data_IF_521012846782
#
_entry.id   IF_521012846782
#
_cell.length_a   1.000
_cell.length_b   1.000
_cell.length_c   1.000
_cell.angle_alpha   90.00
_cell.angle_beta   90.00
_cell.angle_gamma   90.00
#
_symmetry.space_group_name_H-M   'P 1'
#
loop_
_entity.id
_entity.type
_entity.pdbx_description
1 polymer ?
#
# COMPACT_ATOMS: atom_id res chain seq x y z
N UNK A 1 -10.50 16.47 25.42
CA UNK A 1 -9.63 15.65 24.77
C UNK A 1 -10.51 15.34 22.76
N UNK A 2 -10.35 15.93 22.07
CA UNK A 2 -10.75 16.03 20.68
C UNK A 2 -10.75 14.76 20.19
N UNK A 3 -11.87 14.28 19.80
CA UNK A 3 -12.46 13.39 19.05
C UNK A 3 -11.21 12.88 17.54
N UNK A 4 -10.90 14.22 17.16
CA UNK A 4 -9.78 14.57 15.72
C UNK A 4 -8.72 13.91 15.74
N UNK A 5 -8.23 14.29 17.06
CA UNK A 5 -6.82 13.81 17.29
C UNK A 5 -6.59 12.20 17.52
N UNK A 6 -7.56 11.59 18.05
CA UNK A 6 -7.51 10.08 18.51
C UNK A 6 -8.01 9.39 16.66
N UNK A 7 -8.91 10.30 15.84
CA UNK A 7 -9.07 9.68 14.59
C UNK A 7 -7.87 9.45 14.03
N UNK A 8 -7.08 10.74 14.14
CA UNK A 8 -5.77 10.88 13.19
C UNK A 8 -5.00 10.29 13.50
N UNK A 9 -4.63 9.81 14.99
CA UNK A 9 -3.78 8.59 15.38
C UNK A 9 -4.09 7.53 14.89
N UNK A 10 -4.95 6.90 14.71
CA UNK A 10 -5.74 5.83 14.44
C UNK A 10 -5.48 5.42 13.12
N UNK A 11 -5.65 6.95 12.26
CA UNK A 11 -5.46 6.56 10.70
C UNK A 11 -4.09 6.56 10.88
N UNK A 12 -2.89 6.81 11.27
CA UNK A 12 -1.38 7.11 10.93
C UNK A 12 -0.74 5.30 11.64
N UNK A 13 -1.82 5.08 12.41
CA UNK A 13 -1.25 3.86 12.65
C UNK A 13 -1.93 2.81 11.77
N UNK A 14 -2.78 2.76 10.95
CA UNK A 14 -3.45 1.93 10.31
C UNK A 14 -2.45 1.64 9.06
N UNK A 15 -1.96 3.05 8.65
CA UNK A 15 -1.45 2.95 7.90
C UNK A 15 0.34 2.27 7.56
N UNK A 16 0.99 2.72 8.97
CA UNK A 16 2.14 2.31 9.01
C UNK A 16 2.13 1.04 9.31
N UNK A 17 1.13 0.25 9.83
CA UNK A 17 0.32 -1.26 9.58
C UNK A 17 0.49 -1.71 8.47
N UNK A 18 -0.32 -1.10 7.61
CA UNK A 18 -0.42 -1.82 6.44
C UNK A 18 1.12 -1.45 5.40
N UNK A 19 1.55 -0.60 5.31
CA UNK A 19 2.77 -0.32 4.89
C UNK A 19 3.67 -1.11 4.91
N UNK A 20 4.27 -1.80 6.34
CA UNK A 20 5.09 -2.79 6.97
C UNK A 20 4.40 -3.89 6.31
N UNK A 21 3.08 -3.94 6.45
CA UNK A 21 2.36 -6.09 6.17
C UNK A 21 2.54 -5.94 4.57
N UNK A 22 2.59 -4.87 3.87
CA UNK A 22 2.74 -5.01 2.03
C UNK A 22 4.12 -5.09 2.17
N UNK A 23 4.88 -3.93 2.42
CA UNK A 23 6.41 -4.34 2.49
C UNK A 23 7.20 -5.82 2.63
N UNK A 24 6.77 -6.04 4.09
CA UNK A 24 7.62 -7.25 4.47
C UNK A 24 7.03 -8.67 3.34
N UNK A 25 5.66 -8.40 3.02
CA UNK A 25 5.35 -9.36 2.22
C UNK A 25 5.35 -9.63 0.90
N UNK A 26 5.73 -8.94 0.01
CA UNK A 26 6.55 -8.36 -1.13
C UNK A 26 7.83 -8.60 -1.18
N UNK A 27 8.71 -8.23 -0.45
CA UNK A 27 10.16 -8.39 -0.26
C UNK A 27 10.39 -9.64 0.30
N UNK A 28 9.32 -10.55 0.73
CA UNK A 28 9.73 -11.75 1.05
C UNK A 28 9.53 -12.80 -0.01
N UNK A 29 9.29 -12.00 -1.35
CA UNK A 29 8.43 -12.93 -2.26
C UNK A 29 9.07 -12.49 -3.83
N UNK A 30 9.57 -11.08 -3.56
CA UNK A 30 10.59 -10.67 -5.09
C UNK A 30 11.84 -10.02 -4.70
N UNK A 31 12.63 -9.87 -4.88
CA UNK A 31 13.85 -8.99 -5.10
C UNK A 31 13.89 -7.82 -5.61
N UNK A 32 13.29 -6.93 -4.93
CA UNK A 32 13.08 -5.52 -5.54
C UNK A 32 14.23 -4.49 -4.58
N UNK A 33 14.58 -3.68 -5.37
CA UNK A 33 15.05 -3.06 -4.21
C UNK A 33 14.79 -2.56 -3.16
N UNK A 34 15.18 -2.54 -2.23
CA UNK A 34 13.90 -1.67 -0.67
C UNK A 34 13.55 -0.16 -0.98
N UNK A 35 14.36 0.58 -1.92
CA UNK A 35 14.04 1.59 -2.17
C UNK A 35 13.30 1.81 -3.12
N UNK A 36 13.18 1.01 -3.73
CA UNK A 36 12.07 0.98 -5.17
C UNK A 36 10.78 0.67 -4.36
N UNK A 37 10.59 -0.98 -4.14
CA UNK A 37 9.35 -1.20 -3.05
C UNK A 37 9.37 -0.11 -2.33
N UNK A 38 9.52 0.42 -1.24
CA UNK A 38 8.97 1.79 -0.42
C UNK A 38 8.27 2.24 -1.00
N UNK A 39 8.76 3.17 -2.32
CA UNK A 39 7.98 4.48 -2.63
C UNK A 39 7.02 3.09 -3.56
N UNK A 40 7.00 2.40 -4.13
CA UNK A 40 5.74 1.52 -5.02
C UNK A 40 4.66 1.27 -3.81
N UNK A 41 5.46 0.86 -2.43
CA UNK A 41 4.30 0.48 -1.45
C UNK A 41 3.52 1.76 -0.69
N UNK A 42 4.42 3.25 -0.77
CA UNK A 42 3.59 3.92 -0.68
C UNK A 42 2.61 4.90 -1.63
N UNK A 43 3.23 4.49 -3.10
CA UNK A 43 2.17 5.42 -4.26
C UNK A 43 0.99 4.38 -4.17
N UNK A 44 1.13 2.88 -4.15
CA UNK A 44 0.17 2.08 -3.94
C UNK A 44 -1.12 2.06 -2.94
N UNK A 45 -0.28 2.45 -1.91
CA UNK A 45 -1.27 3.17 -0.75
C UNK A 45 -2.38 4.59 -1.09
N UNK A 46 -1.11 5.58 -1.42
CA UNK A 46 -2.04 6.37 -1.26
C UNK A 46 -3.25 6.25 -2.71
N UNK A 47 -2.73 5.56 -3.85
CA UNK A 47 -3.50 5.38 -4.80
C UNK A 47 -4.57 4.26 -4.47
N UNK A 48 -5.24 4.02 -3.49
CA UNK A 48 -5.91 3.06 -3.08
C UNK A 48 -6.09 1.66 -3.60
N UNK A 49 -5.03 1.14 -3.35
CA UNK A 49 -4.43 -0.20 -3.86
C UNK A 49 -4.00 -0.64 -5.51
N UNK A 50 -4.02 0.87 -6.21
CA UNK A 50 -3.92 0.91 -8.25
C UNK A 50 -2.90 1.92 -7.85
N UNK A 51 -1.99 0.94 -8.81
CA UNK A 51 -0.68 2.24 -9.02
C UNK A 51 -1.42 3.16 -10.47
N UNK A 52 -1.37 4.78 -10.51
CA UNK A 52 -1.38 5.31 -11.78
C UNK A 52 -0.68 4.88 -12.99
N UNK A 53 -1.12 4.37 -14.21
CA UNK A 53 -0.36 3.61 -15.37
C UNK A 53 1.28 4.25 -15.42
N UNK A 54 1.46 5.98 -14.96
CA UNK A 54 2.30 6.37 -15.22
C UNK A 54 3.49 6.07 -14.05
N UNK A 55 3.06 5.64 -13.20
CA UNK A 55 3.68 5.04 -11.90
C UNK A 55 4.32 3.83 -12.30
N UNK A 56 3.42 2.52 -12.55
CA UNK A 56 3.39 1.50 -13.06
C UNK A 56 4.53 1.40 -14.07
N UNK A 57 3.92 2.04 -15.26
CA UNK A 57 5.26 2.41 -16.36
C UNK A 57 6.50 2.57 -15.86
N UNK A 58 7.05 3.40 -14.51
CA UNK A 58 8.01 3.53 -14.16
C UNK A 58 8.31 2.24 -13.37
N UNK A 59 7.67 2.11 -12.39
CA UNK A 59 8.24 0.93 -11.59
C UNK A 59 8.58 -0.01 -12.45
N UNK A 60 7.42 -0.89 -13.23
CA UNK A 60 8.22 -1.78 -14.25
C UNK A 60 9.68 -1.98 -14.71
N UNK A 61 10.04 -0.64 -14.73
CA UNK A 61 11.49 -0.53 -15.11
C UNK A 61 12.91 -1.06 -14.18
N UNK A 62 11.82 -0.92 -12.89
CA UNK A 62 13.11 -1.90 -11.44
C UNK A 62 12.57 -2.43 -10.97
N UNK A 63 11.61 -3.34 -11.11
CA UNK A 63 11.29 -4.13 -10.65
C UNK A 63 10.16 -5.07 -12.02
N UNK A 64 10.40 -6.45 -11.71
CA UNK A 64 9.46 -7.58 -12.24
C UNK A 64 7.98 -7.11 -12.06
N UNK A 65 7.09 -7.58 -13.32
CA UNK A 65 5.72 -6.47 -13.77
C UNK A 65 5.19 -7.37 -12.65
N UNK A 66 5.47 -8.61 -12.85
CA UNK A 66 4.92 -10.02 -11.84
C UNK A 66 4.40 -9.16 -9.83
N UNK A 67 5.67 -8.78 -9.91
CA UNK A 67 5.88 -8.18 -8.51
C UNK A 67 4.87 -6.86 -8.11
N UNK A 68 5.14 -5.62 -9.51
CA UNK A 68 4.05 -4.91 -9.28
C UNK A 68 2.64 -5.25 -9.09
N UNK A 69 2.14 -6.39 -10.27
CA UNK A 69 0.85 -6.76 -9.87
C UNK A 69 0.37 -7.48 -8.58
N UNK A 70 1.29 -8.04 -7.99
CA UNK A 70 0.96 -8.78 -6.85
C UNK A 70 0.76 -8.03 -6.06
N UNK A 71 1.56 -6.69 -5.94
CA UNK A 71 1.57 -5.63 -4.77
C UNK A 71 0.35 -5.40 -4.97
N UNK A 72 -0.07 -4.80 -5.86
CA UNK A 72 -1.42 -3.95 -5.95
C UNK A 72 -3.10 -5.29 -5.55
N UNK A 73 -2.78 -6.24 -5.82
CA UNK A 73 -4.02 -7.18 -5.77
C UNK A 73 -3.74 -7.55 -4.46
N UNK A 74 -2.54 -7.49 -3.63
CA UNK A 74 -2.19 -7.99 -2.05
C UNK A 74 -2.98 -6.57 -1.30
N UNK A 75 -1.99 -5.60 -1.94
CA UNK A 75 -2.91 -4.29 -1.08
C UNK A 75 -4.33 -3.82 -1.14
N UNK A 76 -4.66 -4.33 -2.26
CA UNK A 76 -6.31 -4.47 -2.48
C UNK A 76 -7.31 -5.02 -1.64
N UNK A 77 -6.62 -6.44 -1.35
CA UNK A 77 -6.98 -7.70 -0.32
C UNK A 77 -7.22 -7.23 1.15
N UNK A 78 -5.38 -6.02 1.11
CA UNK A 78 -5.05 -5.98 2.76
C UNK A 78 -6.44 -4.65 2.94
N UNK A 79 -6.72 -3.44 2.19
CA UNK A 79 -7.37 -3.06 2.70
C UNK A 79 -8.80 -2.71 2.39
N UNK A 80 -9.24 -3.89 1.43
CA UNK A 80 -10.80 -3.45 0.79
C UNK A 80 -11.15 -5.12 0.49
N UNK A 81 -10.56 -6.07 1.41
CA UNK A 81 -10.93 -7.55 1.09
C UNK A 81 -12.11 -8.21 2.09
N UNK A 82 -12.52 -9.30 2.72
CA UNK A 82 -13.63 -9.97 3.36
C UNK A 82 -12.84 -9.41 4.23
N UNK A 83 -11.81 -9.40 5.29
CA UNK A 83 -10.94 -9.12 6.34
C UNK A 83 -10.05 -8.07 6.23
N UNK A 84 -10.44 -6.65 5.11
CA UNK A 84 -9.79 -5.70 5.00
C UNK A 84 -9.77 -5.11 5.93
N UNK A 85 -8.72 -4.43 6.35
CA UNK A 85 -8.97 -3.00 7.29
C UNK A 85 -9.74 -1.97 6.99
N UNK A 86 -10.25 -1.49 5.80
CA UNK A 86 -11.04 -0.93 5.67
C UNK A 86 -12.01 -0.51 4.73
N UNK A 87 -13.53 0.14 4.96
CA UNK A 87 -14.21 0.22 3.44
C UNK A 87 -13.63 0.63 2.71
N UNK A 88 -14.16 0.80 1.26
CA UNK A 88 -13.76 1.49 0.41
C UNK A 88 -13.82 3.15 0.67
N UNK A 89 -14.91 3.15 1.58
CA UNK A 89 -15.26 4.88 1.47
C UNK A 89 -15.13 5.28 2.13
N UNK A 90 -14.47 5.06 3.52
CA UNK A 90 -13.71 5.46 4.65
C UNK A 90 -12.19 5.32 4.24
N UNK A 91 -11.33 5.11 3.51
CA UNK A 91 -9.93 4.62 2.70
C UNK A 91 -9.83 5.94 2.57
N UNK A 92 -8.88 7.19 3.38
CA UNK A 92 -8.76 8.29 3.09
C UNK A 92 -6.98 8.21 3.39
N UNK A 93 -6.72 8.54 2.16
CA UNK A 93 -4.86 9.06 2.30
C UNK A 93 -4.81 10.67 2.72
N UNK A 94 -4.00 10.84 4.06
CA UNK A 94 -3.84 11.69 4.91
C UNK A 94 -2.94 11.70 4.99
#
# INVERSE_FOLDING_TARGET
>A
MSRDGQRQVDHQSAYHSCYRTVLDTVDARYDVRGSVLAEMVKACLAHRAILPAAQRAYFTQHAPEEAVAYLEKFTATLLFGPQGRFSPQEYRYS
#
